data_IF_053846655480
#
_entry.id   IF_053846655480
#
_cell.length_a   1.000
_cell.length_b   1.000
_cell.length_c   1.000
_cell.angle_alpha   90.00
_cell.angle_beta   90.00
_cell.angle_gamma   90.00
#
_symmetry.space_group_name_H-M   'P 1'
#
loop_
_entity.id
_entity.type
_entity.pdbx_description
1 polymer ?
#
# COMPACT_ATOMS: atom_id res chain seq x y z
N UNK A 1 19.21 82.76 43.46
CA UNK A 1 17.85 82.85 42.18
C UNK A 1 18.49 82.45 40.81
N UNK A 2 18.33 80.83 41.08
CA UNK A 2 18.79 80.39 39.43
C UNK A 2 17.64 78.87 39.76
N UNK A 3 16.51 79.15 38.50
CA UNK A 3 16.44 78.62 37.81
C UNK A 3 17.17 77.53 36.77
N UNK A 4 17.46 76.27 37.04
CA UNK A 4 17.87 75.04 36.14
C UNK A 4 17.80 73.96 36.24
N UNK A 5 16.79 72.95 36.66
CA UNK A 5 17.01 71.83 37.51
C UNK A 5 15.42 71.19 37.18
N UNK A 6 14.80 71.53 36.41
CA UNK A 6 13.65 70.73 35.91
C UNK A 6 13.04 70.79 34.69
N UNK A 7 14.19 70.95 34.04
CA UNK A 7 13.37 71.15 32.31
C UNK A 7 14.56 69.55 31.69
N UNK A 8 14.77 68.44 32.58
CA UNK A 8 15.68 67.16 32.14
C UNK A 8 14.50 66.14 32.50
N UNK A 9 13.29 66.08 32.06
CA UNK A 9 12.60 65.08 32.37
C UNK A 9 11.23 64.54 31.07
N UNK A 10 11.40 65.29 29.93
CA UNK A 10 10.13 65.60 29.16
C UNK A 10 10.70 65.89 27.58
N UNK A 11 11.76 65.53 27.26
CA UNK A 11 12.40 65.00 25.95
C UNK A 11 12.83 63.78 25.65
N UNK A 12 12.31 62.36 26.72
CA UNK A 12 13.04 61.12 25.87
C UNK A 12 12.19 60.40 25.92
N UNK A 13 10.76 60.90 25.34
CA UNK A 13 9.60 59.87 25.45
C UNK A 13 8.94 60.16 24.01
N UNK A 14 9.56 60.62 23.13
CA UNK A 14 8.97 61.06 22.09
C UNK A 14 9.64 60.30 20.31
N UNK A 15 10.31 59.57 20.49
CA UNK A 15 10.82 59.01 19.59
C UNK A 15 10.40 57.43 19.63
N UNK A 16 9.51 56.60 19.99
CA UNK A 16 9.26 55.10 19.76
C UNK A 16 7.78 55.19 18.54
N UNK A 17 7.32 55.80 18.60
CA UNK A 17 6.20 55.84 17.02
C UNK A 17 7.00 55.50 15.76
N UNK A 18 5.92 53.93 15.79
CA UNK A 18 6.23 53.89 14.17
C UNK A 18 7.04 53.39 13.74
N UNK A 19 6.87 51.58 13.82
CA UNK A 19 6.52 50.42 12.91
C UNK A 19 5.53 49.86 13.13
N UNK A 20 4.67 50.49 12.99
CA UNK A 20 3.15 48.89 13.08
C UNK A 20 3.29 48.72 11.04
N UNK A 21 3.55 47.66 11.35
CA UNK A 21 4.06 47.07 9.61
C UNK A 21 2.20 46.18 9.57
N UNK A 22 1.63 46.67 8.79
CA UNK A 22 0.29 46.06 8.65
C UNK A 22 0.88 44.96 7.65
N UNK A 23 0.44 44.03 8.25
CA UNK A 23 0.55 42.66 7.34
C UNK A 23 -0.40 42.87 6.25
N UNK A 24 -0.87 42.52 5.25
CA UNK A 24 -1.32 42.85 4.07
C UNK A 24 -2.29 41.25 4.32
N UNK A 25 -3.74 40.96 4.17
CA UNK A 25 -4.73 40.51 4.76
C UNK A 25 -4.13 39.25 3.94
N UNK A 26 -3.96 37.56 4.14
CA UNK A 26 -3.73 36.73 3.52
C UNK A 26 -4.81 36.56 2.27
N UNK A 27 -4.09 36.20 1.20
CA UNK A 27 -4.87 36.23 -0.19
C UNK A 27 -6.43 35.13 0.11
N UNK A 28 -7.18 35.03 -0.27
CA UNK A 28 -7.87 34.02 -0.55
C UNK A 28 -7.53 32.85 -1.11
N UNK A 29 -7.42 31.74 0.13
CA UNK A 29 -7.24 30.64 -1.04
C UNK A 29 -8.07 30.19 -1.68
N UNK A 30 -8.07 30.30 -3.06
CA UNK A 30 -9.14 29.41 -3.71
C UNK A 30 -8.53 28.33 -3.67
N UNK A 31 -9.56 27.59 -3.26
CA UNK A 31 -9.15 25.89 -2.84
C UNK A 31 -9.65 25.69 -4.31
N UNK A 32 -8.43 25.31 -5.18
CA UNK A 32 -8.53 24.26 -6.45
C UNK A 32 -9.88 23.39 -5.74
N UNK A 33 -11.01 22.83 -7.07
CA UNK A 33 -11.62 21.71 -6.93
C UNK A 33 -10.78 20.60 -6.28
N UNK A 34 -10.64 19.69 -5.35
CA UNK A 34 -9.93 18.53 -5.52
C UNK A 34 -10.72 17.30 -6.05
N UNK A 35 -10.39 17.66 -7.80
CA UNK A 35 -10.57 16.76 -8.83
C UNK A 35 -10.04 15.35 -8.15
N UNK A 36 -11.32 14.91 -7.80
CA UNK A 36 -11.25 13.17 -7.59
C UNK A 36 -10.86 12.56 -8.72
N UNK A 37 -9.64 12.20 -9.45
CA UNK A 37 -9.08 11.39 -10.29
C UNK A 37 -10.10 9.89 -10.56
N UNK A 38 -10.23 9.11 -11.84
CA UNK A 38 -10.84 8.57 -11.43
C UNK A 38 -10.76 7.47 -10.30
N UNK A 39 -11.30 7.04 -9.19
CA UNK A 39 -11.37 5.88 -8.30
C UNK A 39 -11.29 4.62 -8.94
N UNK A 40 -10.17 4.03 -8.81
CA UNK A 40 -9.84 2.43 -10.00
C UNK A 40 -10.94 2.04 -9.05
N UNK A 41 -11.87 1.92 -10.09
CA UNK A 41 -13.15 0.56 -10.13
C UNK A 41 -13.11 -0.57 -9.83
N UNK A 42 -11.99 -1.08 -8.91
CA UNK A 42 -12.36 -2.46 -9.02
C UNK A 42 -13.07 -3.32 -8.92
N UNK A 43 -13.34 -4.90 -9.07
CA UNK A 43 -14.33 -5.42 -9.01
C UNK A 43 -14.39 -5.64 -7.68
N UNK A 44 -15.62 -5.93 -6.99
CA UNK A 44 -16.55 -6.24 -5.56
C UNK A 44 -15.52 -7.24 -4.81
N UNK A 45 -14.66 -7.95 -5.48
CA UNK A 45 -14.34 -9.13 -4.60
C UNK A 45 -12.82 -8.89 -5.36
N UNK A 46 -12.28 -7.81 -5.93
CA UNK A 46 -11.16 -7.45 -6.42
C UNK A 46 -10.72 -6.51 -4.52
N UNK A 47 -11.87 -5.95 -4.48
CA UNK A 47 -12.04 -5.24 -3.12
C UNK A 47 -11.86 -5.59 -1.85
N UNK A 48 -12.85 -7.29 -1.83
CA UNK A 48 -12.89 -8.05 -0.84
C UNK A 48 -11.12 -8.69 -0.54
N UNK A 49 -11.24 -9.23 -1.53
CA UNK A 49 -9.15 -9.37 -1.35
C UNK A 49 -8.26 -8.47 -1.33
N UNK A 50 -8.45 -7.10 -1.68
CA UNK A 50 -7.59 -6.63 -1.01
C UNK A 50 -7.57 -6.14 0.33
N UNK A 51 -9.12 -5.76 1.32
CA UNK A 51 -9.33 -6.07 2.42
C UNK A 51 -9.02 -6.95 3.45
N UNK A 52 -8.84 -7.72 2.70
CA UNK A 52 -8.82 -9.05 3.55
C UNK A 52 -6.83 -9.81 3.44
N UNK A 53 -6.62 -9.29 2.48
CA UNK A 53 -4.93 -9.16 2.13
C UNK A 53 -4.04 -9.05 3.57
N UNK A 54 -4.78 -7.19 3.30
CA UNK A 54 -4.32 -5.93 4.30
C UNK A 54 -4.66 -5.96 5.71
N UNK A 55 -5.52 -6.84 5.87
CA UNK A 55 -6.33 -7.28 7.51
C UNK A 55 -4.99 -8.30 7.60
N UNK A 56 -4.89 -9.26 7.17
CA UNK A 56 -3.64 -10.15 7.65
C UNK A 56 -2.00 -9.53 8.04
N UNK A 57 -1.45 -8.14 7.35
CA UNK A 57 -0.70 -8.01 7.78
C UNK A 57 -0.11 -8.05 9.65
N UNK A 58 0.69 -8.37 9.80
CA UNK A 58 1.46 -8.53 10.97
C UNK A 58 1.58 -9.90 11.26
N UNK A 59 0.63 -11.16 10.66
CA UNK A 59 -0.13 -12.49 11.09
C UNK A 59 1.80 -13.35 10.67
N UNK A 60 2.05 -13.87 11.85
CA UNK A 60 3.28 -14.28 11.86
C UNK A 60 3.33 -15.72 10.49
N UNK A 61 4.75 -15.63 9.84
CA UNK A 61 5.02 -16.64 8.94
C UNK A 61 5.09 -18.02 9.46
N UNK A 62 4.63 -19.09 9.46
CA UNK A 62 4.91 -20.30 9.34
C UNK A 62 4.67 -21.16 8.12
N UNK A 63 5.80 -21.68 8.16
CA UNK A 63 6.44 -22.96 7.14
C UNK A 63 4.98 -24.05 7.11
N UNK A 64 4.47 -24.26 6.03
CA UNK A 64 3.27 -25.02 5.75
C UNK A 64 1.53 -24.52 6.29
N UNK A 65 1.99 -22.61 7.42
CA UNK A 65 0.83 -22.47 7.62
C UNK A 65 -0.21 -21.72 6.77
N UNK A 66 -1.31 -22.12 6.86
CA UNK A 66 -2.35 -21.68 6.20
C UNK A 66 -3.76 -21.29 6.57
N UNK A 67 -3.46 -20.30 8.26
CA UNK A 67 -4.59 -20.08 9.04
C UNK A 67 -4.07 -18.48 9.94
N UNK A 68 -5.16 -17.67 10.17
CA UNK A 68 -4.50 -16.45 10.96
C UNK A 68 -4.18 -16.99 12.61
N UNK A 69 -4.41 -17.60 13.04
CA UNK A 69 -4.45 -18.66 14.41
C UNK A 69 -2.70 -19.11 14.01
N UNK A 70 -2.65 -20.05 13.50
CA UNK A 70 -1.53 -20.72 12.78
C UNK A 70 -0.26 -20.03 12.28
N UNK A 71 -0.57 -18.80 11.75
CA UNK A 71 0.44 -18.05 10.60
C UNK A 71 0.30 -18.82 9.25
N UNK A 72 0.94 -18.33 8.23
CA UNK A 72 0.78 -18.50 7.09
C UNK A 72 2.70 -18.99 6.25
N UNK A 73 2.66 -19.23 5.41
CA UNK A 73 3.20 -19.54 4.42
C UNK A 73 2.78 -18.75 3.06
N UNK A 74 3.60 -18.03 2.20
CA UNK A 74 3.61 -17.26 1.25
C UNK A 74 2.33 -17.69 -0.17
N UNK A 75 2.05 -19.45 0.05
CA UNK A 75 0.75 -19.82 -0.82
C UNK A 75 0.10 -20.31 0.24
N UNK A 76 0.09 -20.15 1.83
CA UNK A 76 -1.01 -20.46 2.50
C UNK A 76 -2.07 -19.09 3.03
N UNK A 77 -1.11 -18.29 2.88
CA UNK A 77 -1.66 -17.05 3.24
C UNK A 77 -2.81 -16.33 1.47
N UNK A 78 -2.38 -16.74 0.36
CA UNK A 78 -2.69 -16.72 -0.87
C UNK A 78 -4.18 -17.26 -1.32
N UNK A 79 -3.99 -19.11 -0.40
CA UNK A 79 -5.47 -19.76 -0.42
C UNK A 79 -6.46 -19.26 0.34
N UNK A 80 -5.72 -18.81 1.48
CA UNK A 80 -6.49 -18.19 2.86
C UNK A 80 -7.54 -16.97 2.03
N UNK A 81 -6.36 -16.20 1.54
CA UNK A 81 -7.88 -14.71 1.10
C UNK A 81 -8.59 -15.21 -0.17
N UNK A 82 -8.29 -15.88 -0.62
CA UNK A 82 -8.84 -16.12 -2.15
C UNK A 82 -10.06 -16.94 -1.33
N UNK A 83 -9.94 -17.83 -1.37
CA UNK A 83 -10.95 -19.11 -0.16
C UNK A 83 -12.30 -18.24 0.09
N UNK A 84 -11.40 -17.30 1.51
CA UNK A 84 -12.81 -16.62 2.07
C UNK A 84 -13.22 -14.88 1.37
N UNK A 85 -12.43 -14.28 0.74
CA UNK A 85 -12.97 -12.83 -0.01
C UNK A 85 -13.95 -13.81 -1.33
N UNK A 86 -13.50 -14.43 -2.07
CA UNK A 86 -14.09 -14.65 -3.42
C UNK A 86 -14.48 -16.59 -3.33
N UNK A 87 -14.81 -17.48 -2.50
CA UNK A 87 -14.84 -18.53 -2.29
C UNK A 87 -14.16 -19.28 -3.67
N UNK A 88 -12.75 -18.94 -3.84
CA UNK A 88 -11.86 -19.40 -4.87
C UNK A 88 -11.23 -20.44 -4.17
N UNK A 89 -11.31 -21.61 -4.51
CA UNK A 89 -10.23 -22.29 -4.25
C UNK A 89 -8.84 -22.43 -5.03
N UNK A 90 -7.35 -22.27 -4.69
CA UNK A 90 -6.44 -22.25 -5.08
C UNK A 90 -5.52 -23.34 -4.93
N UNK A 91 -4.72 -23.57 -5.89
CA UNK A 91 -3.70 -24.64 -5.54
C UNK A 91 -3.05 -24.26 -4.27
N UNK A 92 -2.39 -25.13 -3.36
CA UNK A 92 -1.67 -24.74 -2.22
C UNK A 92 -0.55 -24.32 -2.56
N UNK A 93 0.89 -24.34 -3.61
CA UNK A 93 1.86 -24.64 -3.45
C UNK A 93 2.20 -23.41 -4.56
N UNK A 94 3.04 -22.81 -4.32
CA UNK A 94 3.64 -21.57 -5.57
C UNK A 94 4.12 -21.96 -6.69
N UNK A 95 4.58 -23.46 -6.69
CA UNK A 95 4.57 -24.39 -7.99
C UNK A 95 3.25 -24.86 -8.88
N UNK A 96 2.26 -24.66 -8.12
CA UNK A 96 0.87 -25.42 -8.88
C UNK A 96 0.27 -23.96 -9.20
N UNK A 97 0.18 -22.91 -8.15
CA UNK A 97 -0.30 -21.59 -8.36
C UNK A 97 0.66 -20.93 -9.70
N UNK A 98 2.12 -21.19 -10.30
CA UNK A 98 2.16 -20.27 -11.10
C UNK A 98 1.93 -21.17 -12.75
N UNK A 99 1.54 -22.45 -12.22
CA UNK A 99 0.95 -23.47 -13.98
C UNK A 99 0.03 -23.29 -13.78
N UNK A 100 -1.18 -23.05 -13.09
CA UNK A 100 -2.63 -23.44 -12.74
C UNK A 100 -3.13 -22.06 -14.25
N UNK A 101 -4.42 -22.84 -14.90
CA UNK A 101 -5.15 -22.32 -15.17
C UNK A 101 -5.72 -20.65 -15.24
N UNK A 102 -4.65 -19.61 -15.47
CA UNK A 102 -5.37 -18.57 -15.64
C UNK A 102 -4.24 -17.36 -15.76
N UNK A 103 -4.66 -16.18 -17.02
CA UNK A 103 -3.75 -15.29 -17.64
C UNK A 103 -3.01 -14.97 -17.09
N UNK A 104 -1.99 -14.60 -18.08
CA UNK A 104 -0.63 -14.10 -17.82
C UNK A 104 -0.85 -12.52 -17.89
N UNK A 105 -0.19 -12.04 -16.87
CA UNK A 105 -0.46 -10.12 -16.73
C UNK A 105 1.25 -9.62 -16.65
N UNK A 106 1.07 -8.71 -17.99
CA UNK A 106 2.48 -8.14 -17.74
C UNK A 106 2.45 -6.54 -16.67
N UNK A 107 3.66 -6.74 -16.14
CA UNK A 107 3.60 -5.63 -15.13
C UNK A 107 2.96 -4.34 -14.94
N UNK A 108 2.63 -3.50 -16.37
CA UNK A 108 2.31 -2.66 -16.67
C UNK A 108 0.21 -2.82 -16.74
N UNK A 109 0.04 -4.02 -16.95
CA UNK A 109 -1.45 -4.57 -16.82
C UNK A 109 -1.62 -5.18 -15.41
N UNK A 110 -0.87 -4.73 -14.25
CA UNK A 110 -1.42 -5.67 -13.21
C UNK A 110 -2.68 -4.48 -12.24
N UNK A 111 -3.60 -5.49 -11.76
CA UNK A 111 -4.92 -5.03 -11.07
C UNK A 111 -5.09 -5.69 -9.97
N UNK A 112 -5.65 -5.42 -8.54
CA UNK A 112 -5.44 -5.43 -7.23
C UNK A 112 -6.10 -6.90 -7.55
N UNK A 113 -5.57 -7.72 -6.41
CA UNK A 113 -6.08 -9.33 -6.60
C UNK A 113 -4.91 -10.17 -7.72
N UNK A 114 -4.23 -9.95 -8.45
CA UNK A 114 -3.31 -10.13 -9.70
C UNK A 114 -2.46 -11.25 -8.17
N UNK A 115 -1.86 -12.11 -9.08
CA UNK A 115 -0.68 -13.12 -7.91
C UNK A 115 0.56 -12.51 -8.68
N UNK A 116 1.52 -12.10 -8.19
CA UNK A 116 2.97 -12.10 -8.50
C UNK A 116 3.59 -12.88 -8.04
N UNK A 117 4.90 -13.51 -8.95
CA UNK A 117 5.47 -14.75 -8.44
C UNK A 117 7.04 -14.14 -8.34
N UNK A 118 7.89 -14.69 -8.08
CA UNK A 118 8.89 -14.35 -7.82
C UNK A 118 10.55 -15.88 -7.53
N UNK A 119 11.69 -15.67 -8.07
CA UNK A 119 12.69 -16.27 -7.98
C UNK A 119 13.24 -15.68 -6.61
N UNK A 120 12.81 -15.56 -5.36
CA UNK A 120 13.73 -15.31 -4.00
C UNK A 120 15.08 -16.36 -3.62
N UNK A 121 15.18 -17.31 -3.96
CA UNK A 121 16.06 -18.24 -4.01
C UNK A 121 17.18 -18.47 -5.15
N UNK A 122 17.08 -17.15 -5.69
CA UNK A 122 17.85 -17.12 -7.13
C UNK A 122 16.97 -18.26 -8.49
N UNK A 123 18.11 -18.17 -9.55
CA UNK A 123 17.52 -18.74 -11.01
C UNK A 123 16.61 -18.41 -11.31
N UNK A 124 15.39 -19.20 -12.16
CA UNK A 124 14.33 -19.17 -12.63
C UNK A 124 13.42 -19.67 -12.28
N UNK A 125 13.28 -20.57 -11.25
CA UNK A 125 12.18 -21.32 -10.38
C UNK A 125 11.66 -20.42 -9.22
N UNK A 126 9.70 -20.18 -9.51
CA UNK A 126 9.49 -20.12 -8.45
C UNK A 126 9.84 -20.29 -7.48
N UNK A 127 9.92 -19.71 -6.23
CA UNK A 127 10.30 -20.06 -4.58
C UNK A 127 9.46 -19.39 -3.82
N UNK A 128 8.40 -18.04 -4.39
CA UNK A 128 7.74 -17.09 -3.32
C UNK A 128 6.52 -16.19 -4.47
N UNK A 129 5.71 -16.20 -3.94
CA UNK A 129 4.85 -15.66 -4.38
C UNK A 129 3.78 -14.23 -3.20
N UNK A 130 2.98 -13.45 -3.78
CA UNK A 130 2.24 -12.48 -3.29
C UNK A 130 1.04 -12.06 -4.06
N UNK A 131 0.22 -11.23 -3.19
CA UNK A 131 -1.30 -10.80 -3.60
C UNK A 131 -0.99 -8.97 -4.08
N UNK A 132 -0.88 -8.66 -5.52
CA UNK A 132 -0.78 -7.35 -5.40
C UNK A 132 -2.25 -6.45 -4.78
N UNK A 133 -2.14 -5.61 -4.29
CA UNK A 133 -2.88 -4.20 -3.65
C UNK A 133 -3.03 -3.15 -4.47
N UNK A 134 -2.33 -2.88 -5.78
CA UNK A 134 -2.52 -1.57 -6.36
C UNK A 134 -0.88 -1.08 -6.12
N UNK A 135 -0.95 0.67 -6.74
CA UNK A 135 0.31 1.46 -6.95
C UNK A 135 1.71 0.90 -6.57
N UNK A 136 2.04 -0.14 -6.98
CA UNK A 136 3.30 -1.08 -7.68
C UNK A 136 3.38 -1.83 -6.25
N UNK A 137 2.02 -1.96 -5.05
CA UNK A 137 2.50 -2.90 -4.04
C UNK A 137 2.23 -4.26 -3.78
N UNK A 138 2.30 -4.95 -2.88
CA UNK A 138 1.93 -6.24 -2.96
C UNK A 138 2.00 -7.06 -1.02
N UNK A 139 1.13 -7.35 -0.74
CA UNK A 139 0.80 -8.24 0.73
C UNK A 139 1.38 -9.94 0.25
N UNK A 140 2.36 -10.22 0.82
CA UNK A 140 2.49 -11.71 1.11
C UNK A 140 3.44 -11.80 2.30
N UNK A 141 3.30 -13.22 2.54
CA UNK A 141 4.31 -13.70 4.09
C UNK A 141 5.71 -14.62 3.92
N UNK A 142 6.95 -13.54 4.20
CA UNK A 142 8.09 -13.39 3.56
C UNK A 142 8.83 -14.38 3.68
N UNK A 143 9.26 -15.04 5.15
CA UNK A 143 10.01 -16.15 5.25
C UNK A 143 9.73 -16.63 6.60
N UNK A 144 10.13 -17.45 7.55
CA UNK A 144 10.58 -17.56 8.96
C UNK A 144 11.53 -16.30 10.34
N UNK A 145 10.60 -16.20 11.05
CA UNK A 145 10.61 -15.06 11.84
C UNK A 145 10.16 -13.36 11.30
N UNK A 146 9.85 -13.87 10.14
CA UNK A 146 8.76 -12.20 9.36
C UNK A 146 7.76 -12.23 9.86
N UNK A 147 6.89 -11.72 9.96
CA UNK A 147 5.00 -11.67 9.41
C UNK A 147 4.44 -11.17 7.97
N UNK A 148 3.20 -11.21 8.30
CA UNK A 148 2.64 -11.06 6.79
C UNK A 148 3.20 -9.62 6.61
N UNK A 149 3.76 -9.27 5.62
CA UNK A 149 3.58 -7.69 5.27
C UNK A 149 3.59 -6.86 3.76
N UNK A 150 3.43 -5.83 3.72
CA UNK A 150 3.32 -5.23 2.88
C UNK A 150 4.72 -4.82 2.20
N UNK A 151 4.75 -4.82 0.90
CA UNK A 151 5.95 -4.86 -0.10
C UNK A 151 5.99 -3.88 -1.77
N UNK A 152 6.84 -3.55 -2.19
CA UNK A 152 6.88 -2.66 -3.51
C UNK A 152 8.04 -3.66 -4.41
N UNK A 153 7.06 -3.60 -5.15
CA UNK A 153 7.60 -3.68 -6.65
C UNK A 153 9.24 -2.83 -7.28
N UNK A 154 9.21 -2.05 -6.40
CA UNK A 154 9.91 -0.77 -6.89
C UNK A 154 11.20 -0.93 -6.22
N UNK A 155 11.27 -1.94 -4.85
CA UNK A 155 12.36 -1.88 -4.49
C UNK A 155 13.42 -3.25 -5.28
N UNK A 156 14.56 -2.61 -5.47
CA UNK A 156 15.72 -3.58 -6.46
C UNK A 156 15.57 -5.29 -6.20
N UNK A 157 15.61 -5.42 -4.72
CA UNK A 157 15.63 -7.20 -4.63
C UNK A 157 14.63 -7.42 -5.58
N UNK A 158 12.95 -7.30 -5.45
CA UNK A 158 12.04 -7.90 -5.98
C UNK A 158 11.97 -7.28 -7.34
N UNK A 159 12.43 -6.38 -7.90
CA UNK A 159 12.39 -6.08 -9.39
C UNK A 159 14.09 -7.29 -9.96
N UNK A 160 14.49 -7.68 -9.30
CA UNK A 160 15.57 -8.63 -9.86
C UNK A 160 14.86 -10.11 -9.56
N UNK A 161 13.80 -10.21 -8.36
CA UNK A 161 13.36 -11.97 -8.58
C UNK A 161 12.10 -11.96 -8.97
N UNK A 162 11.31 -10.42 -9.89
CA UNK A 162 10.29 -10.99 -10.73
C UNK A 162 10.42 -12.19 -11.39
N UNK A 163 8.80 -13.03 -11.76
CA UNK A 163 9.42 -13.77 -12.98
C UNK A 163 8.00 -13.37 -13.89
N UNK A 164 6.92 -13.40 -13.15
CA UNK A 164 5.25 -13.21 -13.90
C UNK A 164 4.65 -12.89 -12.81
N UNK A 165 2.97 -12.67 -13.57
CA UNK A 165 1.91 -12.93 -12.44
C UNK A 165 0.58 -13.20 -13.54
N UNK A 166 -0.48 -13.34 -12.74
CA UNK A 166 -1.49 -14.18 -13.41
C UNK A 166 -2.57 -13.42 -12.57
N UNK A 167 -4.09 -13.56 -13.38
CA UNK A 167 -5.01 -12.96 -12.82
C UNK A 167 -6.09 -14.23 -12.72
N UNK A 168 -6.07 -14.36 -11.34
CA UNK A 168 -7.68 -15.13 -10.92
C UNK A 168 -8.87 -14.57 -10.96
N UNK A 169 -9.30 -13.37 -10.67
CA UNK A 169 -10.57 -13.09 -10.72
C UNK A 169 -10.64 -12.61 -12.18
N UNK A 170 -11.32 -13.06 -12.86
CA UNK A 170 -12.13 -13.29 -13.99
C UNK A 170 -13.51 -13.30 -13.56
N UNK A 171 -14.21 -11.91 -14.86
CA UNK A 171 -15.76 -12.10 -14.50
C UNK A 171 -16.61 -13.29 -14.62
N UNK A 172 -15.67 -14.25 -15.56
CA UNK A 172 -16.33 -15.76 -15.51
C UNK A 172 -16.50 -16.48 -13.94
N UNK A 173 -15.34 -16.27 -13.20
CA UNK A 173 -15.05 -16.77 -11.42
C UNK A 173 -16.51 -16.00 -10.67
N UNK A 174 -16.53 -14.84 -10.78
CA UNK A 174 -17.57 -14.18 -10.20
C UNK A 174 -18.75 -14.38 -10.52
N UNK A 175 -18.58 -14.81 -11.53
CA UNK A 175 -20.64 -14.83 -12.39
C UNK A 175 -20.88 -16.57 -11.53
N UNK A 176 -20.33 -17.47 -11.30
CA UNK A 176 -20.22 -18.75 -10.48
C UNK A 176 -20.48 -19.08 -9.03
N UNK A 177 -19.94 -18.00 -8.47
CA UNK A 177 -20.13 -18.31 -7.08
C UNK A 177 -21.08 -16.73 -6.44
N UNK A 178 -22.59 -17.40 -6.43
CA UNK A 178 -23.37 -16.42 -5.83
C UNK A 178 -23.58 -16.44 -4.04
#
# INVERSE_FOLDING_TARGET
MTMSARLTLIVFAALLSACASRTPPPAPVVRAPVVFGPSQSFSPAAEDVLFRALGLVGTPYRWGGNTPDSGFDCSGLIGFVYRDAAGILLPRTTRDLIVMQAPNVGKEGLQTGDLIFFATNGGSQVSHAGIYVGEGRFVHAPATGGTVKLDSLSKAYWQKAYLSAKRVLQPEHLAHNP
#
